data_IF_091232876507
#
_entry.id   IF_091232876507
#
_cell.length_a   1.000
_cell.length_b   1.000
_cell.length_c   1.000
_cell.angle_alpha   90.00
_cell.angle_beta   90.00
_cell.angle_gamma   90.00
#
_symmetry.space_group_name_H-M   'P 1'
#
loop_
_entity.id
_entity.type
_entity.pdbx_description
1 polymer ?
#
# COMPACT_ATOMS: atom_id res chain seq x y z
N UNK A 1 8.16 -5.07 -2.17
CA UNK A 1 7.40 -4.33 -1.56
C UNK A 1 7.92 -3.73 -0.47
N UNK A 2 6.85 -2.68 -0.10
CA UNK A 2 6.97 -1.04 0.99
C UNK A 2 6.04 -1.11 1.93
N UNK A 3 6.36 -0.70 2.93
CA UNK A 3 5.37 0.24 4.19
C UNK A 3 5.81 1.47 3.95
N UNK A 4 4.86 1.97 4.16
CA UNK A 4 5.00 3.65 3.94
C UNK A 4 4.06 4.18 5.19
N UNK A 5 4.33 5.31 6.01
CA UNK A 5 2.97 6.08 6.61
C UNK A 5 2.85 7.31 5.62
N UNK A 6 1.55 7.95 6.27
CA UNK A 6 0.99 9.18 5.74
C UNK A 6 1.96 10.55 5.49
N UNK A 7 3.29 10.58 5.88
CA UNK A 7 3.73 11.60 5.97
C UNK A 7 5.13 11.19 4.65
N UNK A 8 4.78 9.50 3.83
CA UNK A 8 5.53 9.69 2.47
C UNK A 8 7.01 8.76 3.03
N UNK A 9 7.30 8.52 4.30
CA UNK A 9 8.21 7.94 4.46
C UNK A 9 8.08 6.50 5.02
N UNK A 10 9.45 5.95 3.97
CA UNK A 10 9.14 4.16 3.79
C UNK A 10 9.42 3.92 5.69
N UNK A 11 9.06 3.27 5.93
CA UNK A 11 9.11 2.51 7.10
C UNK A 11 9.61 1.29 6.87
N UNK A 12 9.68 -0.01 6.40
CA UNK A 12 9.84 -1.15 5.64
C UNK A 12 10.48 -0.93 4.07
N UNK A 13 11.52 -1.77 3.82
CA UNK A 13 11.36 -1.76 2.18
C UNK A 13 12.26 -3.50 2.11
N UNK A 14 11.13 -4.00 1.18
CA UNK A 14 12.62 -5.43 0.86
C UNK A 14 12.05 -5.56 -0.55
N UNK A 15 13.73 -5.84 -1.02
CA UNK A 15 13.75 -5.97 -2.48
C UNK A 15 14.30 -6.57 -3.08
N UNK A 16 14.79 -7.18 -4.02
CA UNK A 16 15.19 -8.32 -4.80
C UNK A 16 14.26 -9.85 -4.67
N UNK A 17 12.93 -9.38 -4.72
CA UNK A 17 12.09 -10.53 -5.65
C UNK A 17 12.21 -9.93 -6.99
N UNK A 18 11.83 -11.15 -7.60
CA UNK A 18 10.93 -10.95 -9.18
C UNK A 18 10.13 -10.36 -9.28
N UNK A 19 9.77 -9.76 -10.77
CA UNK A 19 8.87 -8.95 -10.87
C UNK A 19 7.34 -9.84 -10.76
N UNK A 20 7.27 -11.45 -10.99
CA UNK A 20 6.51 -12.14 -11.18
C UNK A 20 5.76 -13.27 -9.95
N UNK A 21 6.42 -12.61 -8.73
CA UNK A 21 6.34 -12.71 -7.61
C UNK A 21 5.11 -12.17 -7.41
N UNK A 22 3.85 -13.19 -7.04
CA UNK A 22 2.74 -12.55 -5.94
C UNK A 22 3.08 -12.05 -4.55
N UNK A 23 2.30 -10.77 -4.60
CA UNK A 23 2.27 -9.66 -3.01
C UNK A 23 2.49 -10.76 -2.07
N UNK A 24 1.04 -11.23 -2.14
CA UNK A 24 1.26 -12.00 -0.76
C UNK A 24 1.92 -13.15 -0.74
N UNK A 25 2.91 -13.86 -1.39
CA UNK A 25 4.07 -14.36 -1.31
C UNK A 25 4.95 -13.71 -0.63
N UNK A 26 5.53 -12.38 -1.17
CA UNK A 26 6.09 -11.56 -1.10
C UNK A 26 6.25 -11.42 0.40
N UNK A 27 4.85 -10.50 0.82
CA UNK A 27 4.97 -10.27 2.24
C UNK A 27 4.86 -11.84 2.96
N UNK A 28 4.67 -12.77 2.73
CA UNK A 28 4.33 -13.57 3.93
C UNK A 28 6.04 -14.44 3.79
N UNK A 29 6.62 -14.38 2.74
CA UNK A 29 8.16 -15.00 3.05
C UNK A 29 8.99 -13.65 4.35
N UNK A 30 8.30 -12.42 3.45
CA UNK A 30 8.96 -11.42 4.41
C UNK A 30 8.83 -11.62 5.68
N UNK A 31 7.60 -11.45 6.61
CA UNK A 31 7.36 -11.68 7.67
C UNK A 31 7.54 -13.19 8.51
N UNK A 32 7.76 -14.12 7.51
CA UNK A 32 8.54 -15.44 8.35
C UNK A 32 9.78 -15.22 8.53
N UNK A 33 10.81 -14.73 7.61
CA UNK A 33 11.50 -14.72 7.51
C UNK A 33 12.79 -13.69 8.80
N UNK A 34 12.67 -14.47 10.18
CA UNK A 34 13.53 -12.70 11.11
C UNK A 34 14.41 -11.57 10.89
N UNK A 35 15.16 -11.96 9.54
CA UNK A 35 16.13 -11.75 9.55
C UNK A 35 15.85 -10.30 8.50
N UNK A 36 14.83 -10.27 8.23
CA UNK A 36 14.11 -8.99 7.26
C UNK A 36 13.26 -7.91 8.21
N UNK A 37 13.21 -8.32 9.54
CA UNK A 37 12.91 -7.54 10.80
C UNK A 37 11.76 -6.93 10.28
N UNK A 38 10.55 -7.23 9.88
CA UNK A 38 9.33 -6.47 9.55
C UNK A 38 8.23 -6.12 10.34
N UNK A 39 8.34 -4.90 10.59
CA UNK A 39 7.63 -3.94 11.85
C UNK A 39 5.95 -4.68 11.64
N UNK A 40 5.85 -5.58 12.15
CA UNK A 40 4.54 -5.92 12.60
C UNK A 40 3.54 -4.85 13.19
N UNK A 41 2.15 -4.19 12.95
CA UNK A 41 1.58 -2.86 13.16
C UNK A 41 1.14 -3.34 15.09
N UNK A 42 1.44 -2.15 15.77
CA UNK A 42 1.05 -2.79 17.21
C UNK A 42 -0.42 -3.16 16.97
N UNK A 43 -0.80 -3.44 18.81
CA UNK A 43 -2.38 -4.17 18.78
C UNK A 43 -3.83 -3.20 18.41
N UNK A 44 -3.68 -2.00 18.37
CA UNK A 44 -4.50 -1.23 17.73
C UNK A 44 -4.25 -0.79 16.79
N UNK A 45 -3.05 -1.25 15.72
CA UNK A 45 -2.83 -0.33 14.46
C UNK A 45 -3.35 -0.79 13.38
N UNK A 46 -3.25 -1.28 12.17
CA UNK A 46 -2.95 -1.76 11.00
C UNK A 46 -2.77 -1.53 9.36
N UNK A 47 -2.17 -2.02 9.24
CA UNK A 47 -1.91 -1.68 7.66
C UNK A 47 -3.43 -1.79 6.71
N UNK A 48 -2.80 -0.82 5.94
CA UNK A 48 -4.07 -0.81 4.52
C UNK A 48 -3.38 -1.47 3.44
N UNK A 49 -3.96 -2.49 2.82
CA UNK A 49 -3.32 -3.21 2.34
C UNK A 49 -3.96 -3.21 1.00
N UNK A 50 -3.94 -3.50 -0.38
CA UNK A 50 -4.11 -3.91 -1.07
C UNK A 50 -5.73 -5.10 -1.69
N UNK A 51 -6.55 -5.33 -2.61
CA UNK A 51 -7.30 -6.83 -2.44
C UNK A 51 -6.39 -7.81 -2.76
N UNK A 52 -5.43 -7.71 -3.48
CA UNK A 52 -4.59 -8.82 -3.30
C UNK A 52 -3.91 -9.21 -2.58
N UNK A 53 -3.80 -9.17 -1.29
CA UNK A 53 -3.48 -8.85 -0.13
C UNK A 53 -4.42 -9.60 0.69
N UNK A 54 -4.15 -10.65 1.89
CA UNK A 54 -5.23 -11.53 2.71
C UNK A 54 -5.80 -10.10 3.71
N UNK A 55 -6.51 -10.11 3.70
CA UNK A 55 -7.40 -9.29 5.03
C UNK A 55 -7.61 -10.53 6.54
N UNK A 56 -6.39 -9.89 6.91
CA UNK A 56 -6.33 -10.54 8.49
C UNK A 56 -5.39 -9.59 9.33
N UNK A 57 -5.66 -10.31 10.51
CA UNK A 57 -5.06 -8.87 11.79
C UNK A 57 -3.79 -8.40 11.72
N UNK A 58 -3.62 -7.33 12.23
CA UNK A 58 -2.59 -6.55 11.26
C UNK A 58 -2.37 -6.19 9.90
N UNK A 59 -3.60 -6.26 9.00
CA UNK A 59 -3.88 -6.26 7.34
C UNK A 59 -5.25 -6.05 7.14
N UNK A 60 -5.66 -4.57 6.79
CA UNK A 60 -7.13 -3.83 6.67
C UNK A 60 -6.84 -4.43 4.73
N UNK A 61 -7.71 -5.00 4.38
CA UNK A 61 -7.92 -5.14 3.58
C UNK A 61 -9.26 -4.60 2.34
N UNK A 62 -9.35 -3.94 1.39
CA UNK A 62 -11.13 -3.30 0.99
C UNK A 62 -12.16 -4.60 0.88
N UNK A 63 -13.21 -4.20 0.35
CA UNK A 63 -13.95 -5.30 0.04
C UNK A 63 -13.90 -5.43 -1.02
N UNK A 64 -14.11 -7.03 -1.59
CA UNK A 64 -14.18 -7.21 -2.37
C UNK A 64 -14.83 -7.55 -3.60
N UNK A 65 -15.07 -7.26 -4.74
CA UNK A 65 -16.04 -7.21 -5.59
C UNK A 65 -17.60 -5.86 -5.53
N UNK A 66 -16.12 -5.13 -5.06
CA UNK A 66 -17.34 -3.71 -4.74
C UNK A 66 -16.82 -2.71 -5.68
N UNK A 67 -17.12 -1.89 -5.66
CA UNK A 67 -16.39 -0.55 -6.33
C UNK A 67 -15.15 0.52 -5.85
N UNK A 68 -14.32 0.44 -6.41
CA UNK A 68 -12.57 0.63 -5.37
C UNK A 68 -11.80 1.86 -5.94
N UNK A 69 -11.81 1.90 -6.91
CA UNK A 69 -10.95 2.63 -7.98
C UNK A 69 -11.37 4.28 -7.41
N UNK A 70 -10.84 4.97 -7.26
CA UNK A 70 -11.44 6.36 -7.01
C UNK A 70 -11.50 7.20 -8.39
N UNK A 71 -11.28 6.83 -9.61
CA UNK A 71 -11.97 7.21 -11.15
C UNK A 71 -13.06 7.00 -10.99
N UNK A 72 -13.54 5.65 -10.75
CA UNK A 72 -15.27 5.07 -10.91
C UNK A 72 -15.95 5.79 -9.82
N UNK A 73 -15.62 6.73 -8.76
CA UNK A 73 -16.35 7.33 -8.05
C UNK A 73 -16.47 9.13 -8.73
N UNK A 74 -15.23 9.34 -8.94
CA UNK A 74 -15.29 10.60 -9.94
C UNK A 74 -15.97 10.90 -11.17
N UNK A 75 -16.30 9.58 -12.22
CA UNK A 75 -17.05 9.34 -13.05
C UNK A 75 -18.59 8.84 -13.07
N UNK A 76 -18.36 7.88 -12.12
CA UNK A 76 -19.91 7.26 -11.81
C UNK A 76 -20.50 7.38 -10.41
N UNK A 77 -20.35 8.79 -10.38
CA UNK A 77 -20.98 9.57 -8.83
C UNK A 77 -20.63 9.01 -7.94
N UNK A 78 -21.38 9.70 -6.68
CA UNK A 78 -21.03 9.54 -5.03
C UNK A 78 -21.22 7.94 -4.56
N UNK A 79 -20.18 7.22 -4.10
CA UNK A 79 -20.29 6.27 -3.22
C UNK A 79 -21.46 5.38 -2.85
N UNK A 80 -22.01 4.38 -2.88
CA UNK A 80 -23.47 4.14 -2.37
C UNK A 80 -23.71 2.88 -1.70
N UNK A 81 -23.88 2.99 -0.30
CA UNK A 81 -24.13 1.99 1.26
C UNK A 81 -22.66 1.83 1.29
N UNK A 82 -22.51 1.12 2.57
CA UNK A 82 -21.45 1.24 3.58
C UNK A 82 -20.33 1.10 2.90
N UNK A 83 -20.08 -0.08 2.17
CA UNK A 83 -18.84 -1.28 1.82
C UNK A 83 -18.47 -0.17 0.51
N UNK A 84 -18.94 0.64 -0.59
CA UNK A 84 -18.10 1.87 -1.34
C UNK A 84 -18.41 3.00 -0.60
N UNK A 85 -18.78 3.44 0.47
CA UNK A 85 -17.79 3.99 1.23
C UNK A 85 -16.50 4.06 2.08
N UNK A 86 -16.65 2.81 2.49
CA UNK A 86 -15.45 2.26 2.98
C UNK A 86 -14.03 2.16 2.10
N UNK A 87 -14.96 1.24 1.15
CA UNK A 87 -13.77 1.20 -0.12
C UNK A 87 -12.99 2.53 -0.57
N UNK A 88 -13.64 3.48 -0.97
CA UNK A 88 -13.36 4.78 -1.32
C UNK A 88 -12.27 5.72 -0.17
N UNK A 89 -12.89 5.31 1.10
CA UNK A 89 -12.25 6.09 2.18
C UNK A 89 -10.81 5.14 1.91
N UNK A 90 -10.86 4.00 2.26
CA UNK A 90 -9.64 2.69 2.16
C UNK A 90 -9.05 3.24 0.88
N UNK A 91 -8.80 4.06 -0.37
CA UNK A 91 -8.57 3.73 -1.79
C UNK A 91 -7.98 5.72 -1.42
N UNK A 92 -8.42 6.08 -0.95
CA UNK A 92 -8.05 7.54 -0.64
C UNK A 92 -7.27 7.87 0.38
N UNK A 93 -6.90 6.51 1.24
CA UNK A 93 -5.64 6.80 2.26
C UNK A 93 -4.93 6.13 1.86
N UNK A 94 -5.02 5.09 1.16
CA UNK A 94 -3.99 3.95 0.85
C UNK A 94 -2.83 4.55 -0.59
N UNK A 95 -4.29 5.60 -1.06
CA UNK A 95 -3.13 6.45 -2.37
C UNK A 95 -1.53 7.19 -2.15
N UNK A 96 -1.76 6.94 -0.73
CA UNK A 96 -0.30 7.85 -0.14
C UNK A 96 0.81 6.86 -0.63
N UNK A 97 0.85 5.69 -0.70
CA UNK A 97 1.96 4.79 -1.16
C UNK A 97 2.28 4.66 -2.15
N UNK A 98 1.27 5.04 -3.01
CA UNK A 98 1.50 5.46 -4.54
C UNK A 98 1.90 6.93 -5.38
N UNK A 99 1.99 7.72 -4.29
CA UNK A 99 1.96 9.27 -4.48
C UNK A 99 3.97 9.07 -3.93
N UNK A 100 4.53 8.01 -2.74
CA UNK A 100 5.54 7.99 -2.51
C UNK A 100 6.20 7.27 -3.56
N UNK A 101 5.90 6.39 -3.63
CA UNK A 101 6.22 5.47 -4.98
C UNK A 101 6.74 6.70 -6.25
N UNK A 102 6.02 7.33 -6.51
CA UNK A 102 5.81 8.45 -7.44
C UNK A 102 7.32 9.54 -7.29
N UNK A 103 7.01 9.99 -6.33
CA UNK A 103 8.16 10.64 -5.80
C UNK A 103 9.96 10.16 -6.10
N UNK A 104 9.56 9.29 -5.35
CA UNK A 104 11.06 8.16 -5.33
C UNK A 104 11.52 7.68 -7.29
N UNK A 105 10.49 7.49 -7.47
CA UNK A 105 10.81 7.34 -9.28
C UNK A 105 10.85 8.41 -10.04
N UNK A 106 10.53 9.81 -9.47
CA UNK A 106 10.24 10.68 -9.95
C UNK A 106 12.23 11.63 -9.74
N UNK A 107 12.28 11.62 -9.00
CA UNK A 107 13.58 11.87 -7.82
C UNK A 107 15.09 10.89 -8.81
N UNK A 108 14.31 9.93 -8.62
CA UNK A 108 15.61 8.87 -9.28
C UNK A 108 15.38 8.02 -10.48
N UNK A 109 15.65 9.00 -11.52
CA UNK A 109 15.46 8.03 -12.74
C UNK A 109 15.91 6.91 -13.13
N UNK A 110 17.39 6.68 -12.43
CA UNK A 110 17.88 5.46 -12.33
C UNK A 110 16.92 4.12 -12.10
N UNK A 111 15.96 4.31 -11.12
CA UNK A 111 15.39 3.35 -10.88
C UNK A 111 14.04 3.24 -12.69
N UNK A 112 14.01 3.89 -13.13
CA UNK A 112 12.98 3.67 -14.62
C UNK A 112 14.07 2.95 -15.32
N UNK A 113 15.20 2.98 -15.65
CA UNK A 113 15.96 2.39 -16.78
C UNK A 113 17.21 2.19 -15.94
N UNK A 114 17.25 0.92 -15.05
CA UNK A 114 18.56 0.35 -14.47
C UNK A 114 19.63 -0.52 -15.25
N UNK A 115 20.99 0.31 -15.27
CA UNK A 115 22.00 -0.48 -15.51
C UNK A 115 22.28 -1.37 -15.79
N UNK A 116 23.08 -2.31 -16.73
CA UNK A 116 22.76 -4.21 -16.21
C UNK A 116 24.01 -3.87 -15.58
N UNK A 117 24.03 -3.86 -14.29
CA UNK A 117 24.79 -3.73 -13.03
C UNK A 117 24.24 -4.96 -12.54
N UNK A 118 24.97 -5.96 -11.79
CA UNK A 118 25.10 -7.51 -11.04
C UNK A 118 24.01 -7.08 -9.90
N UNK A 119 22.96 -7.75 -9.99
CA UNK A 119 22.14 -8.31 -9.39
C UNK A 119 21.59 -7.69 -7.45
N UNK A 120 22.85 -7.74 -6.90
CA UNK A 120 23.28 -7.37 -5.62
C UNK A 120 23.51 -5.84 -5.42
N UNK A 121 24.62 -5.58 -6.80
CA UNK A 121 24.10 -3.44 -7.06
C UNK A 121 22.97 -3.27 -7.36
N UNK A 122 22.21 -3.53 -8.29
CA UNK A 122 20.56 -2.94 -8.47
C UNK A 122 19.76 -2.99 -7.05
N UNK A 123 19.94 -3.85 -6.44
CA UNK A 123 19.37 -4.18 -5.03
C UNK A 123 20.12 -2.80 -3.88
N UNK A 124 21.42 -2.80 -3.76
CA UNK A 124 21.97 -1.73 -3.44
C UNK A 124 21.56 -0.51 -3.98
N UNK A 125 21.37 0.15 -4.79
CA UNK A 125 21.32 1.12 -5.21
C UNK A 125 19.29 1.54 -5.27
N UNK A 126 18.52 0.40 -5.28
CA UNK A 126 17.01 0.55 -4.44
C UNK A 126 17.31 1.01 -3.19
N UNK A 127 17.85 0.25 -2.70
CA UNK A 127 18.02 0.53 -1.03
C UNK A 127 18.48 2.37 -0.93
N UNK A 128 19.49 2.53 -1.15
CA UNK A 128 19.94 4.07 -1.35
C UNK A 128 19.17 5.01 -2.15
N UNK A 129 18.21 4.86 -3.12
CA UNK A 129 17.15 5.86 -3.08
C UNK A 129 16.34 5.82 -2.54
N UNK A 130 15.47 4.88 -1.65
CA UNK A 130 14.74 4.74 -0.35
C UNK A 130 15.10 5.60 0.66
N UNK A 131 16.54 5.20 1.48
CA UNK A 131 16.87 5.76 2.46
C UNK A 131 17.59 7.41 2.13
N UNK A 132 18.07 7.74 0.90
CA UNK A 132 17.80 9.28 0.44
C UNK A 132 16.31 9.86 0.83
N UNK A 133 15.43 8.99 -0.32
CA UNK A 133 14.51 9.55 0.11
C UNK A 133 13.79 9.90 1.51
N UNK A 134 13.95 9.21 2.78
CA UNK A 134 13.66 9.24 3.74
C UNK A 134 14.60 9.97 4.70
N UNK A 135 15.42 10.40 4.29
CA UNK A 135 16.21 11.22 4.48
C UNK A 135 16.26 12.89 3.94
N UNK A 136 15.68 13.39 2.88
CA UNK A 136 15.31 14.08 2.14
C UNK A 136 13.97 14.83 2.76
N UNK A 137 13.06 13.56 3.12
CA UNK A 137 11.50 13.68 3.73
C UNK A 137 11.74 14.46 5.01
N UNK A 138 12.64 14.14 6.07
CA UNK A 138 13.02 14.55 7.30
C UNK A 138 13.54 15.77 7.51
N UNK A 139 14.62 15.78 6.58
CA UNK A 139 15.24 17.58 6.80
C UNK A 139 14.57 18.58 5.71
N UNK A 140 13.79 18.52 4.73
CA UNK A 140 13.41 19.39 3.70
C UNK A 140 11.91 19.75 3.67
N UNK A 141 11.40 20.76 4.52
CA UNK A 141 9.75 21.12 4.49
C UNK A 141 9.63 21.81 3.19
N UNK A 142 10.15 21.73 2.08
CA UNK A 142 10.22 22.69 0.91
C UNK A 142 10.13 22.12 0.12
N UNK A 143 10.37 20.71 -0.12
CA UNK A 143 10.84 20.08 -1.73
C UNK A 143 10.02 20.01 -2.29
N UNK A 144 10.07 20.12 -3.82
CA UNK A 144 8.98 20.48 -4.88
C UNK A 144 8.44 19.37 -5.40
N UNK A 145 8.84 17.69 -5.26
CA UNK A 145 8.43 16.86 -5.96
C UNK A 145 7.46 16.47 -4.60
N UNK A 146 8.04 16.71 -3.16
CA UNK A 146 7.08 15.87 -2.15
C UNK A 146 5.26 17.67 -2.29
N UNK A 147 5.63 18.30 -2.95
CA UNK A 147 4.58 19.27 -3.07
C UNK A 147 4.08 18.94 -4.13
N UNK A 148 4.35 18.77 -4.81
CA UNK A 148 3.62 18.11 -6.54
C UNK A 148 2.91 16.89 -6.20
N UNK A 149 3.85 15.92 -5.74
CA UNK A 149 2.63 14.92 -5.51
C UNK A 149 2.11 15.03 -4.43
N UNK A 150 2.02 15.44 -2.85
CA UNK A 150 0.80 15.79 -2.21
C UNK A 150 -0.63 16.73 -2.38
N UNK A 151 -0.31 17.39 -3.79
CA UNK A 151 -1.83 17.67 -4.84
C UNK A 151 -1.99 16.97 -5.58
N UNK A 152 -1.42 15.77 -5.66
CA UNK A 152 -2.18 14.81 -6.66
C UNK A 152 -2.91 14.02 -6.49
N UNK A 153 -2.98 14.00 -4.74
CA UNK A 153 -4.15 13.48 -4.86
C UNK A 153 -5.30 13.42 -5.25
N UNK A 154 -6.18 14.09 -6.36
CA UNK A 154 -7.28 14.19 -6.87
C UNK A 154 -6.91 14.03 -8.59
N UNK A 155 -5.92 13.40 -8.88
CA UNK A 155 -5.85 13.29 -10.18
C UNK A 155 -4.73 11.50 -10.53
N UNK A 156 -5.33 10.71 -10.99
CA UNK A 156 -4.98 9.39 -11.58
C UNK A 156 -4.87 8.09 -10.69
N UNK A 157 -5.02 7.30 -10.50
CA UNK A 157 -5.20 6.03 -10.12
C UNK A 157 -5.45 4.72 -11.56
N UNK A 158 -3.96 4.82 -12.14
CA UNK A 158 -4.01 4.01 -13.44
C UNK A 158 -4.62 2.19 -13.03
N UNK A 159 -5.22 2.30 -13.71
CA UNK A 159 -5.80 0.62 -14.02
C UNK A 159 -4.84 -0.70 -14.34
N UNK A 160 -4.44 -1.17 -12.93
CA UNK A 160 -3.98 -2.76 -12.98
C UNK A 160 -5.32 -3.39 -12.32
N UNK A 161 -5.86 -4.05 -13.64
CA UNK A 161 -6.69 -5.22 -13.04
C UNK A 161 -5.80 -6.49 -12.93
N UNK A 162 -5.58 -7.13 -11.32
CA UNK A 162 -5.56 -7.73 -10.42
C UNK A 162 -6.93 -8.33 -9.75
N UNK A 163 -7.69 -9.26 -10.75
CA UNK A 163 -8.55 -10.74 -10.09
C UNK A 163 -6.97 -11.40 -10.22
N UNK A 164 -6.82 -11.92 -8.86
CA UNK A 164 -6.29 -12.82 -8.41
C UNK A 164 -6.99 -13.43 -7.00
N UNK A 165 -7.29 -14.13 -7.78
CA UNK A 165 -7.99 -14.92 -6.05
C UNK A 165 -6.41 -15.40 -5.49
N UNK A 166 -5.78 -14.92 -4.36
CA UNK A 166 -4.48 -15.40 -3.77
C UNK A 166 -5.29 -16.52 -2.72
N UNK A 167 -5.55 -18.00 -2.60
CA UNK A 167 -5.70 -18.99 -1.74
C UNK A 167 -4.40 -19.00 -0.82
N UNK A 168 -4.09 -17.25 0.37
CA UNK A 168 -2.96 -18.14 1.15
C UNK A 168 -3.41 -19.17 1.90
N UNK A 169 -3.27 -20.37 1.62
CA UNK A 169 -3.69 -21.33 3.26
C UNK A 169 -2.47 -21.58 3.70
N UNK A 170 -2.79 -21.47 5.08
CA UNK A 170 -1.77 -21.86 6.36
C UNK A 170 -1.10 -20.90 7.06
N UNK A 171 -0.70 -19.69 6.92
CA UNK A 171 0.25 -18.73 7.83
C UNK A 171 -0.60 -17.68 8.95
N UNK A 172 -2.01 -17.81 8.76
CA UNK A 172 -2.82 -16.26 9.82
C UNK A 172 -3.71 -17.33 9.95
N UNK A 173 -4.33 -17.23 11.21
CA UNK A 173 -5.37 -18.03 12.04
C UNK A 173 -6.38 -17.21 11.20
N UNK A 174 -7.91 -18.10 11.10
CA UNK A 174 -9.21 -18.28 10.74
C UNK A 174 -9.67 -17.42 11.79
N UNK A 175 -9.19 -17.17 13.08
CA UNK A 175 -10.09 -15.99 13.87
C UNK A 175 -9.48 -14.89 13.81
N UNK A 176 -8.26 -14.68 13.03
CA UNK A 176 -7.77 -13.32 12.85
C UNK A 176 -8.51 -12.93 11.50
N UNK A 177 -8.87 -13.21 10.63
CA UNK A 177 -9.43 -13.02 9.70
C UNK A 177 -11.01 -12.63 9.96
N UNK A 178 -11.46 -13.47 10.81
CA UNK A 178 -13.40 -13.13 11.46
C UNK A 178 -13.22 -11.97 12.40
N UNK A 179 -12.10 -11.33 13.11
CA UNK A 179 -12.05 -10.55 14.10
C UNK A 179 -11.92 -9.30 13.21
N UNK A 180 -10.81 -8.99 11.80
CA UNK A 180 -10.80 -8.25 11.03
C UNK A 180 -11.67 -7.89 10.37
N UNK A 181 -12.88 -8.98 10.08
CA UNK A 181 -13.98 -8.57 9.13
C UNK A 181 -14.84 -7.90 10.12
N UNK A 182 -15.22 -8.25 11.12
CA UNK A 182 -15.86 -7.77 12.40
C UNK A 182 -15.50 -6.68 12.05
N UNK A 183 -14.67 -5.90 12.99
CA UNK A 183 -13.63 -4.61 12.56
C UNK A 183 -13.95 -3.87 11.47
N UNK A 184 -14.00 -4.63 10.39
CA UNK A 184 -13.75 -3.62 9.02
C UNK A 184 -15.42 -3.09 8.56
N UNK A 185 -15.94 -4.42 9.05
CA UNK A 185 -17.42 -3.88 9.27
C UNK A 185 -18.46 -2.90 9.86
N UNK A 186 -17.64 -2.61 11.49
CA UNK A 186 -17.84 -1.77 12.25
C UNK A 186 -17.25 -0.68 11.48
N UNK A 187 -16.36 -0.19 11.20
CA UNK A 187 -15.71 1.30 10.49
C UNK A 187 -16.34 1.48 9.40
N UNK A 188 -17.26 0.15 8.85
CA UNK A 188 -17.62 0.83 7.16
C UNK A 188 -19.28 1.21 7.70
N UNK A 189 -19.61 0.59 8.84
CA UNK A 189 -20.83 1.09 9.24
C UNK A 189 -20.74 2.51 9.96
N UNK A 190 -19.89 3.09 10.88
CA UNK A 190 -19.69 4.15 11.33
C UNK A 190 -19.59 5.41 9.97
N UNK A 191 -18.76 5.30 9.27
CA UNK A 191 -18.51 5.81 7.80
C UNK A 191 -18.95 6.13 7.26
N UNK A 192 -20.54 4.97 6.65
CA UNK A 192 -21.34 5.28 6.44
C UNK A 192 -22.87 5.95 6.94
N UNK A 193 -22.63 5.92 8.60
CA UNK A 193 -23.28 7.43 9.22
C UNK A 193 -23.26 8.35 9.39
N UNK A 194 -21.90 8.58 9.07
CA UNK A 194 -21.14 9.95 8.36
C UNK A 194 -21.30 10.61 7.38
N UNK A 195 -21.37 10.02 6.41
CA UNK A 195 -21.16 10.03 4.73
C UNK A 195 -22.90 9.61 3.94
N UNK A 196 -23.85 9.02 5.20
CA UNK A 196 -25.07 8.87 4.34
C UNK A 196 -25.74 10.26 4.56
#
# INVERSE_FOLDING_TARGET
>A
MAVCDFDMIFRFVVVGWEGIAHDSRVLTETIRNPQHNFPMPPSEKYYLVDAAYTHTQGFMAPYRNVRYWLSDFRSGGKAVGKEEIFNQCHARLRNVIERAFGVVKARFPILKRMAPYSFTTQTKIVMTCFSIHNFLRQISVADRLFSEYDNEVELESDNANQNQNSTTSSFFAASDQEFMQQFRNQIANELFQVFS
#
